data_IF_083246784654
#
_entry.id   IF_083246784654
#
_cell.length_a   1.000
_cell.length_b   1.000
_cell.length_c   1.000
_cell.angle_alpha   90.00
_cell.angle_beta   90.00
_cell.angle_gamma   90.00
#
_symmetry.space_group_name_H-M   'P 1'
#
loop_
_entity.id
_entity.type
_entity.pdbx_description
1 polymer ?
#
# COMPACT_ATOMS: atom_id res chain seq x y z
N UNK A 1 -13.69 11.27 34.03
CA UNK A 1 -13.57 11.37 32.39
C UNK A 1 -14.08 10.12 32.20
N UNK A 2 -15.21 9.35 31.72
CA UNK A 2 -15.17 7.73 30.90
C UNK A 2 -14.80 8.42 29.40
N UNK A 3 -14.19 7.13 28.87
CA UNK A 3 -13.52 7.16 27.89
C UNK A 3 -14.09 6.30 27.17
N UNK A 4 -14.93 6.62 25.95
CA UNK A 4 -16.05 5.52 25.47
C UNK A 4 -15.36 5.06 24.66
N UNK A 5 -14.65 3.74 24.65
CA UNK A 5 -13.73 2.69 23.58
C UNK A 5 -14.76 1.89 22.50
N UNK A 6 -16.38 2.27 22.32
CA UNK A 6 -17.18 1.43 21.40
C UNK A 6 -16.40 1.79 19.97
N UNK A 7 -16.41 3.04 19.71
CA UNK A 7 -15.45 3.14 18.21
C UNK A 7 -14.01 2.59 17.59
N UNK A 8 -13.33 2.06 19.06
CA UNK A 8 -12.29 1.78 18.65
C UNK A 8 -12.19 0.31 17.76
N UNK A 9 -13.29 -0.49 18.27
CA UNK A 9 -13.39 -2.13 18.08
C UNK A 9 -13.55 -1.75 16.31
N UNK A 10 -14.37 -1.07 15.43
CA UNK A 10 -14.39 -0.84 14.02
C UNK A 10 -13.08 -0.26 13.65
N UNK A 11 -12.71 0.72 14.06
CA UNK A 11 -11.37 1.15 13.59
C UNK A 11 -10.18 0.21 14.11
N UNK A 12 -10.05 -0.86 14.98
CA UNK A 12 -9.11 -1.39 14.75
C UNK A 12 -9.06 -2.92 13.83
N UNK A 13 -10.64 -3.11 13.32
CA UNK A 13 -10.84 -4.20 12.48
C UNK A 13 -10.50 -3.41 10.58
N UNK A 14 -10.49 -2.17 10.75
CA UNK A 14 -10.42 -1.22 9.54
C UNK A 14 -9.13 -1.56 9.27
N UNK A 15 -7.95 -0.57 10.55
CA UNK A 15 -6.53 -1.16 10.26
C UNK A 15 -6.34 -2.27 10.40
N UNK A 16 -6.25 -3.29 10.95
CA UNK A 16 -6.13 -4.84 10.85
C UNK A 16 -6.21 -5.54 9.55
N UNK A 17 -7.07 -5.08 8.32
CA UNK A 17 -7.80 -5.03 6.84
C UNK A 17 -7.01 -4.80 6.54
N UNK A 18 -6.56 -3.49 6.55
CA UNK A 18 -5.69 -2.69 5.71
C UNK A 18 -4.13 -3.35 6.07
N UNK A 19 -3.78 -3.72 6.98
CA UNK A 19 -2.45 -4.60 7.36
C UNK A 19 -2.69 -5.92 6.16
N UNK A 20 -3.28 -6.74 6.35
CA UNK A 20 -3.81 -7.56 5.55
C UNK A 20 -3.73 -7.35 4.06
N UNK A 21 -3.90 -6.39 3.47
CA UNK A 21 -3.86 -6.16 1.72
C UNK A 21 -2.53 -5.49 2.12
N UNK A 22 -2.12 -4.89 2.81
CA UNK A 22 -0.25 -4.22 2.86
C UNK A 22 0.33 -5.76 2.41
N UNK A 23 0.36 -6.30 3.23
CA UNK A 23 0.97 -7.85 3.20
C UNK A 23 0.35 -8.73 1.81
N UNK A 24 -0.90 -8.86 1.32
CA UNK A 24 -1.04 -8.79 0.39
C UNK A 24 -0.14 -8.21 -1.08
N UNK A 25 -0.29 -7.17 -1.09
CA UNK A 25 0.56 -6.23 -2.06
C UNK A 25 2.27 -6.94 -1.94
N UNK A 26 2.88 -6.95 -0.57
CA UNK A 26 3.73 -7.03 -0.99
C UNK A 26 4.67 -8.90 -1.43
N UNK A 27 3.61 -9.76 -0.77
CA UNK A 27 3.99 -11.21 -1.39
C UNK A 27 3.52 -11.19 -2.91
N UNK A 28 2.86 -10.14 -3.45
CA UNK A 28 2.21 -10.69 -4.87
C UNK A 28 3.24 -9.60 -5.91
N UNK A 29 3.84 -8.42 -5.54
CA UNK A 29 4.51 -7.77 -5.83
C UNK A 29 6.35 -8.03 -5.81
N UNK A 30 6.50 -7.99 -5.28
CA UNK A 30 8.36 -8.76 -4.55
C UNK A 30 8.75 -9.37 -5.65
N UNK A 31 8.24 -10.54 -5.71
CA UNK A 31 8.41 -11.74 -7.00
C UNK A 31 8.96 -10.57 -8.38
N UNK A 32 7.88 -9.82 -8.46
CA UNK A 32 8.43 -9.43 -10.06
C UNK A 32 9.77 -8.36 -9.66
N UNK A 33 9.89 -7.60 -8.51
CA UNK A 33 10.99 -7.09 -8.34
C UNK A 33 12.33 -7.55 -9.18
N UNK A 34 12.33 -8.73 -7.58
CA UNK A 34 13.14 -9.48 -7.71
C UNK A 34 13.42 -9.96 -9.26
N UNK A 35 12.71 -10.33 -9.94
CA UNK A 35 12.81 -10.82 -11.37
C UNK A 35 13.22 -10.01 -12.79
N UNK A 36 12.73 -8.29 -11.95
CA UNK A 36 13.18 -7.31 -12.48
C UNK A 36 14.92 -6.58 -12.34
N UNK A 37 15.23 -7.59 -11.16
CA UNK A 37 17.11 -7.69 -10.84
C UNK A 37 16.44 -6.17 -9.78
N UNK A 38 15.25 -5.64 -9.54
CA UNK A 38 15.38 -4.54 -8.58
C UNK A 38 15.85 -4.98 -7.08
N UNK A 39 16.86 -4.32 -6.18
CA UNK A 39 16.75 -4.79 -4.42
C UNK A 39 17.27 -3.66 -4.12
N UNK A 40 16.34 -3.61 -2.71
CA UNK A 40 16.86 -2.22 -1.97
C UNK A 40 18.25 -1.50 -2.11
N UNK A 41 19.44 -2.47 -2.51
CA UNK A 41 20.69 -1.94 -2.42
C UNK A 41 21.09 -1.68 -3.32
N UNK A 42 20.15 -1.54 -4.63
CA UNK A 42 20.94 -1.43 -5.99
C UNK A 42 20.13 0.02 -6.45
N UNK A 43 18.68 0.27 -5.49
CA UNK A 43 18.15 1.47 -6.36
C UNK A 43 18.86 2.87 -5.81
N UNK A 44 18.29 3.77 -6.26
CA UNK A 44 18.86 5.02 -5.89
C UNK A 44 18.70 5.80 -4.87
N UNK A 45 19.22 6.48 -4.07
CA UNK A 45 18.90 7.01 -2.81
C UNK A 45 17.68 7.80 -2.87
N UNK A 46 16.29 7.57 -2.16
CA UNK A 46 15.09 8.42 -2.65
C UNK A 46 13.93 7.86 -3.36
N UNK A 47 15.04 6.19 -4.30
CA UNK A 47 13.96 6.16 -5.15
C UNK A 47 12.33 5.86 -4.66
N UNK A 48 11.37 5.84 -5.62
CA UNK A 48 10.10 5.79 -5.29
C UNK A 48 9.42 4.59 -6.27
N UNK A 49 8.34 3.90 -5.63
CA UNK A 49 7.49 2.90 -6.44
C UNK A 49 7.67 3.27 -7.81
N UNK A 50 7.20 5.08 -8.40
CA UNK A 50 6.71 4.88 -9.48
C UNK A 50 7.94 4.89 -10.71
N UNK A 51 9.50 4.81 -9.77
CA UNK A 51 10.08 4.73 -10.67
C UNK A 51 10.72 3.84 -11.57
N UNK A 52 9.82 2.42 -10.47
CA UNK A 52 9.73 0.94 -11.05
C UNK A 52 8.98 0.73 -12.08
N UNK A 53 8.12 1.14 -12.83
CA UNK A 53 6.37 1.19 -13.06
C UNK A 53 7.46 0.99 -14.55
N UNK A 54 8.62 1.70 -15.36
CA UNK A 54 8.72 0.93 -16.57
C UNK A 54 9.82 -0.56 -17.13
N UNK A 55 10.13 -0.99 -15.35
CA UNK A 55 10.58 -2.25 -15.02
C UNK A 55 9.96 -3.22 -15.17
N UNK A 56 8.68 -3.51 -14.63
CA UNK A 56 7.75 -4.23 -14.17
C UNK A 56 6.67 -4.17 -15.20
N UNK A 57 5.86 -5.64 -15.32
CA UNK A 57 4.78 -6.00 -16.10
C UNK A 57 3.44 -4.77 -15.38
N UNK A 58 2.71 -4.73 -16.44
CA UNK A 58 1.11 -3.90 -16.22
C UNK A 58 0.53 -4.62 -15.01
N UNK A 59 0.65 -5.96 -14.85
CA UNK A 59 -0.03 -7.26 -13.77
C UNK A 59 0.52 -6.77 -12.59
N UNK A 60 2.07 -6.73 -12.59
CA UNK A 60 2.50 -6.54 -11.15
C UNK A 60 2.42 -5.13 -10.81
N UNK A 61 2.45 -4.18 -11.63
CA UNK A 61 1.96 -2.68 -11.57
C UNK A 61 0.45 -2.37 -10.53
N UNK A 62 -0.39 -2.75 -11.45
CA UNK A 62 -1.86 -2.70 -10.85
C UNK A 62 -2.08 -2.99 -9.87
N UNK A 63 -1.47 -4.43 -8.92
CA UNK A 63 -1.79 -4.45 -7.39
C UNK A 63 -1.21 -3.58 -6.70
N UNK A 64 -0.10 -2.78 -6.73
CA UNK A 64 0.57 -1.28 -6.12
C UNK A 64 -0.66 -0.20 -6.49
N UNK A 65 -1.27 0.11 -7.87
CA UNK A 65 -1.95 1.03 -8.12
C UNK A 65 -3.68 0.69 -7.28
N UNK A 66 -4.02 -0.44 -7.16
CA UNK A 66 -4.78 -0.73 -6.79
C UNK A 66 -5.08 -0.49 -5.03
N UNK A 67 -3.78 -0.88 -4.45
CA UNK A 67 -3.78 -0.63 -3.28
C UNK A 67 -3.27 0.63 -2.56
N UNK A 68 -2.33 1.73 -3.71
CA UNK A 68 -1.96 3.24 -3.57
C UNK A 68 -3.86 3.80 -3.50
N UNK A 69 -4.61 3.42 -5.06
CA UNK A 69 -6.08 4.48 -4.75
C UNK A 69 -6.76 3.55 -3.63
N UNK A 70 -6.81 2.50 -3.04
CA UNK A 70 -7.62 2.03 -1.46
C UNK A 70 -7.25 3.30 -0.64
N UNK A 71 -5.73 3.47 -0.33
CA UNK A 71 -5.55 4.66 0.44
C UNK A 71 -5.21 5.49 0.62
N UNK A 72 -5.02 6.43 -1.12
CA UNK A 72 -5.14 7.48 -1.01
C UNK A 72 -6.76 8.23 -1.05
N UNK A 73 -7.80 7.30 -1.67
CA UNK A 73 -8.89 8.11 -1.86
C UNK A 73 -9.31 8.60 0.23
N UNK A 74 -10.12 10.27 -0.08
CA UNK A 74 -10.06 11.09 0.95
C UNK A 74 -10.63 11.12 1.75
N UNK A 75 -10.09 11.64 3.09
CA UNK A 75 -10.99 12.32 4.44
C UNK A 75 -12.31 13.58 3.32
N UNK A 76 -12.97 12.54 3.24
CA UNK A 76 -13.98 13.04 2.43
C UNK A 76 -14.89 13.65 3.54
N UNK A 77 -14.73 13.78 4.88
CA UNK A 77 -15.15 14.65 5.58
C UNK A 77 -15.05 16.09 6.06
N UNK A 78 -14.64 16.83 5.19
CA UNK A 78 -14.50 18.55 5.49
C UNK A 78 -14.43 19.10 4.38
N UNK A 79 -15.27 19.31 3.45
CA UNK A 79 -15.74 20.01 2.42
C UNK A 79 -17.35 20.23 2.49
N UNK A 80 -17.90 21.05 3.14
CA UNK A 80 -19.39 21.75 2.64
C UNK A 80 -19.04 22.93 1.83
#
# INVERSE_FOLDING_TARGET
>A
MQIETAILAPAAVLAGWTMVVFLWLIARRMPAFAAAGITVGNMPAGARGVDTEGQLSAKANWISHNYTHLVEQPRSFIRW
#
